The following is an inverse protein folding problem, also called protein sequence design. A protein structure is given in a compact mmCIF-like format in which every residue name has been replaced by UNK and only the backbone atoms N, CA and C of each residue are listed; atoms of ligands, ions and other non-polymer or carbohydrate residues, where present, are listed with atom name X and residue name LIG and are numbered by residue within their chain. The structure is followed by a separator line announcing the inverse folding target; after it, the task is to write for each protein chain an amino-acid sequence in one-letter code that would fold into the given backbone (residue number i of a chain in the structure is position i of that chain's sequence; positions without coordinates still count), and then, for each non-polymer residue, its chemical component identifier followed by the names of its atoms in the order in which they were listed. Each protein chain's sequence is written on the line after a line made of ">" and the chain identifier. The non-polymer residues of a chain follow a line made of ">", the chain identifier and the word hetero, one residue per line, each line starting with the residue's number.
data_IF_762672534482
#
_entry.id   IF_762672534482
#
_cell.length_a   1.000
_cell.length_b   1.000
_cell.length_c   1.000
_cell.angle_alpha   90.00
_cell.angle_beta   90.00
_cell.angle_gamma   90.00
#
_symmetry.space_group_name_H-M   'P 1'
#
loop_
_entity.id
_entity.type
_entity.pdbx_description
1 polymer ?
#
# COMPACT_ATOMS: atom_id res chain seq x y z
N UNK A 1 9.73 -7.76 -2.53
CA UNK A 1 8.84 -9.02 -1.45
C UNK A 1 7.52 -9.21 -2.25
N UNK A 2 6.89 -9.94 -1.25
CA UNK A 2 5.38 -9.89 -1.53
C UNK A 2 4.56 -9.00 -1.57
N UNK A 3 3.20 -9.11 -1.97
CA UNK A 3 2.40 -7.65 -1.44
C UNK A 3 2.18 -7.44 -0.47
N UNK A 4 1.87 -8.65 0.43
CA UNK A 4 1.13 -8.63 1.77
C UNK A 4 2.06 -8.28 2.38
N UNK A 5 3.48 -8.04 2.20
CA UNK A 5 4.49 -8.19 3.10
C UNK A 5 4.52 -6.47 2.67
N UNK A 6 4.58 -5.78 2.12
CA UNK A 6 3.98 -4.63 1.59
C UNK A 6 3.32 -4.04 2.57
N UNK A 7 1.49 -4.24 2.14
CA UNK A 7 0.57 -4.16 3.19
C UNK A 7 0.95 -4.02 4.55
N UNK A 8 1.32 -5.17 5.39
CA UNK A 8 1.58 -5.18 6.45
C UNK A 8 2.65 -4.38 7.43
N UNK A 9 4.05 -3.68 6.56
CA UNK A 9 4.59 -3.07 6.57
C UNK A 9 3.79 -1.63 6.58
N UNK A 10 2.75 -1.25 5.68
CA UNK A 10 2.01 0.15 5.60
C UNK A 10 1.16 0.14 6.87
N UNK A 11 0.45 -0.96 6.96
CA UNK A 11 -0.32 -0.90 8.30
C UNK A 11 0.42 -0.35 9.49
N UNK A 12 1.82 -1.21 9.59
CA UNK A 12 2.19 -0.92 11.11
C UNK A 12 2.66 0.62 11.23
N UNK A 13 3.18 1.19 9.73
CA UNK A 13 4.05 2.39 9.72
C UNK A 13 2.36 3.30 9.50
N UNK A 14 1.13 2.95 9.71
CA UNK A 14 -0.11 3.53 9.66
C UNK A 14 -0.31 4.14 11.33
N UNK A 15 -0.36 2.85 11.72
CA UNK A 15 -0.82 2.48 13.35
C UNK A 15 0.44 3.36 13.92
N UNK A 16 1.99 3.27 13.41
CA UNK A 16 2.54 4.25 14.57
C UNK A 16 2.26 5.61 14.29
N UNK A 17 1.97 6.07 13.14
CA UNK A 17 1.43 7.47 12.62
C UNK A 17 0.02 7.91 12.93
N UNK A 18 -0.69 6.94 14.14
CA UNK A 18 -1.95 7.33 13.96
C UNK A 18 -3.18 7.13 13.10
N UNK A 19 -2.52 7.21 11.99
CA UNK A 19 -3.87 7.45 10.48
C UNK A 19 -4.37 5.52 10.42
N UNK A 20 -5.71 6.28 9.90
CA UNK A 20 -6.36 5.14 8.93
C UNK A 20 -5.47 4.11 8.08
N UNK A 21 -6.04 3.24 8.47
CA UNK A 21 -5.72 1.99 6.79
C UNK A 21 -6.63 1.19 6.79
N UNK A 22 -6.47 0.98 5.05
CA UNK A 22 -8.11 0.21 4.87
C UNK A 22 -7.20 -0.40 3.18
N UNK A 23 -7.57 -1.50 2.98
CA UNK A 23 -7.06 -1.97 1.67
C UNK A 23 -8.65 -3.24 1.43
N UNK A 24 -8.58 -2.03 0.22
CA UNK A 24 -9.77 -2.85 -0.75
C UNK A 24 -9.15 -3.65 -1.81
N UNK A 25 -9.87 -5.02 -1.53
CA UNK A 25 -9.50 -6.36 -2.74
C UNK A 25 -10.36 -6.22 -3.70
N UNK A 26 -11.18 -6.09 -3.52
CA UNK A 26 -12.31 -5.56 -5.01
C UNK A 26 -12.09 -4.47 -6.21
N UNK A 27 -12.03 -3.47 -5.68
CA UNK A 27 -11.44 -2.23 -6.45
C UNK A 27 -10.36 -2.43 -7.16
N UNK A 28 -9.48 -3.08 -7.47
CA UNK A 28 -8.25 -3.74 -8.14
C UNK A 28 -8.74 -4.34 -9.70
N UNK A 29 -8.21 -3.44 -11.11
CA UNK A 29 -8.20 -4.39 -11.64
C UNK A 29 -7.16 -5.30 -12.10
N UNK A 30 -7.27 -6.35 -12.73
CA UNK A 30 -6.39 -7.93 -12.84
C UNK A 30 -5.89 -8.33 -11.36
N UNK A 31 -6.60 -8.22 -10.40
CA UNK A 31 -6.34 -8.78 -8.85
C UNK A 31 -5.46 -7.85 -8.01
N UNK A 32 -5.36 -6.37 -8.72
CA UNK A 32 -4.58 -5.67 -7.89
C UNK A 32 -5.36 -5.16 -6.90
N UNK A 33 -4.69 -4.33 -5.90
CA UNK A 33 -5.66 -3.80 -4.75
C UNK A 33 -5.37 -2.48 -4.38
N UNK A 34 -6.21 -1.13 -3.86
CA UNK A 34 -6.19 -0.37 -3.12
C UNK A 34 -6.18 -0.24 -1.63
N UNK A 35 -4.92 0.64 -1.51
CA UNK A 35 -4.21 0.37 -0.26
C UNK A 35 -4.87 2.12 0.15
N UNK A 36 -5.64 2.23 1.13
CA UNK A 36 -5.83 4.03 1.56
C UNK A 36 -4.85 4.39 3.25
N UNK A 37 -4.47 4.90 3.32
CA UNK A 37 -3.33 5.69 4.05
C UNK A 37 -3.67 6.71 4.52
N UNK A 38 -4.24 7.22 5.73
CA UNK A 38 -5.00 8.54 5.67
C UNK A 38 -6.12 8.52 4.48
N UNK A 39 -5.91 9.98 4.36
CA UNK A 39 -6.41 10.81 2.90
C UNK A 39 -5.83 10.56 1.72
N UNK A 40 -4.59 9.44 1.73
CA UNK A 40 -4.04 8.92 0.53
C UNK A 40 -4.46 7.56 -0.06
N UNK A 41 -4.44 7.16 -1.24
CA UNK A 41 -4.43 6.26 -1.66
C UNK A 41 -3.34 5.33 -3.06
N UNK A 42 -3.60 4.06 -3.23
CA UNK A 42 -2.78 3.88 -4.33
C UNK A 42 -2.65 2.67 -4.67
N UNK A 43 -2.63 2.43 -6.12
CA UNK A 43 -3.08 0.74 -6.21
C UNK A 43 -2.04 0.04 -6.17
N UNK A 44 -1.68 -1.23 -5.86
CA UNK A 44 -0.58 -2.14 -5.37
C UNK A 44 -0.84 -3.53 -6.61
N UNK A 45 -0.13 -3.96 -7.07
CA UNK A 45 -0.07 -4.90 -8.21
C UNK A 45 0.00 -5.89 -7.18
N UNK A 46 -0.33 -7.05 -7.94
CA UNK A 46 -0.60 -8.51 -7.20
C UNK A 46 1.01 -9.14 -7.75
N UNK A 47 1.27 -10.34 -6.90
CA UNK A 47 2.70 -10.88 -7.08
C UNK A 47 4.01 -9.87 -6.09
N UNK A 48 5.06 -9.80 -7.06
CA UNK A 48 6.01 -9.25 -6.26
C UNK A 48 5.93 -7.49 -6.68
N UNK A 49 6.50 -7.04 -5.12
CA UNK A 49 7.07 -5.77 -5.22
C UNK A 49 8.35 -5.49 -5.56
N UNK A 50 8.90 -4.81 -6.68
CA UNK A 50 10.22 -4.79 -6.54
C UNK A 50 10.57 -3.29 -5.86
N UNK A 51 11.64 -2.83 -4.89
CA UNK A 51 12.17 -1.92 -4.17
C UNK A 51 12.18 -0.29 -4.91
N UNK A 52 12.13 -0.52 -6.57
CA UNK A 52 11.30 0.54 -7.09
C UNK A 52 9.89 1.30 -7.13
N UNK A 53 9.04 -0.19 -6.81
CA UNK A 53 7.87 -0.02 -7.01
C UNK A 53 7.85 0.63 -5.59
N UNK A 54 8.13 -0.59 -4.60
CA UNK A 54 7.81 0.38 -2.86
C UNK A 54 7.89 1.69 -2.99
N UNK A 55 9.20 2.21 -3.52
CA UNK A 55 9.54 3.52 -3.39
C UNK A 55 8.40 4.52 -3.93
N UNK A 56 7.82 3.99 -5.07
CA UNK A 56 6.68 5.06 -5.49
C UNK A 56 5.20 4.74 -5.08
N UNK A 57 4.97 3.67 -4.63
CA UNK A 57 4.05 3.43 -3.57
C UNK A 57 4.28 4.34 -2.08
N UNK A 58 5.36 4.70 -2.06
CA UNK A 58 5.64 5.21 -0.51
C UNK A 58 5.46 6.72 -1.05
N UNK A 59 5.89 6.87 -1.69
CA UNK A 59 5.90 8.62 -2.51
C UNK A 59 3.94 9.10 -2.79
N UNK A 60 3.54 8.12 -3.44
CA UNK A 60 2.18 8.52 -3.28
C UNK A 60 1.81 8.63 -2.17
N UNK A 61 1.51 7.31 -1.36
CA UNK A 61 0.94 7.54 0.09
C UNK A 61 1.69 8.42 1.16
N UNK A 62 2.49 9.29 0.29
CA UNK A 62 3.23 11.08 1.25
C UNK A 62 4.35 10.25 2.21
N UNK A 63 4.60 8.85 2.04
CA UNK A 63 5.55 8.19 3.04
C UNK A 63 7.17 8.64 2.37
N UNK A 64 8.40 8.97 3.14
CA UNK A 64 9.65 9.61 2.79
C UNK A 64 10.40 7.98 2.29
#
# INVERSE_FOLDING_TARGET
>A
MKRNQLIQKLNKEARDMGVPFSVNMGRGKGGHCIVFFGDMQTTVKSGEITPMYEKLIRKQLGLK
#
